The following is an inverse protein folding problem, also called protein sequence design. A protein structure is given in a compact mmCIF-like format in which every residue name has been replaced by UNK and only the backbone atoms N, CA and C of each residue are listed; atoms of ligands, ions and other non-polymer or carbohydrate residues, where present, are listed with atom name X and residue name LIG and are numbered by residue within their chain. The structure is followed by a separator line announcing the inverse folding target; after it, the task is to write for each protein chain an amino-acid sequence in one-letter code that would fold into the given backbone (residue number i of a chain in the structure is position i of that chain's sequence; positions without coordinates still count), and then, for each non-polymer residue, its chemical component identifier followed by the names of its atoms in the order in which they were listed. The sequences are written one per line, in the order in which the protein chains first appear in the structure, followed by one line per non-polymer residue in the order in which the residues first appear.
data_IF_851661096911
#
_entry.id   IF_851661096911
#
_cell.length_a   1.000
_cell.length_b   1.000
_cell.length_c   1.000
_cell.angle_alpha   90.00
_cell.angle_beta   90.00
_cell.angle_gamma   90.00
#
_symmetry.space_group_name_H-M   'P 1'
#
loop_
_entity.id
_entity.type
_entity.pdbx_description
1 polymer ?
#
# COMPACT_ATOMS: atom_id res chain seq x y z
N UNK A 1 -16.83 19.08 -16.51
CA UNK A 1 -16.65 17.73 -16.54
C UNK A 1 -15.34 16.97 -16.43
N UNK A 2 -15.62 16.40 -16.07
CA UNK A 2 -14.32 15.05 -15.06
C UNK A 2 -14.51 13.92 -16.50
N UNK A 3 -13.03 14.17 -17.09
CA UNK A 3 -12.66 12.70 -18.08
C UNK A 3 -11.64 11.89 -17.99
N UNK A 4 -12.36 10.33 -17.08
CA UNK A 4 -11.61 9.51 -16.62
C UNK A 4 -10.44 9.08 -17.29
N UNK A 5 -9.34 9.12 -16.76
CA UNK A 5 -8.11 8.63 -17.23
C UNK A 5 -7.26 7.06 -16.38
N UNK A 6 -7.03 6.44 -16.91
CA UNK A 6 -6.17 5.08 -16.36
C UNK A 6 -5.00 5.30 -16.77
N UNK A 7 -4.07 4.99 -16.37
CA UNK A 7 -2.69 4.53 -16.74
C UNK A 7 -2.11 3.58 -16.03
N UNK A 8 -0.94 2.92 -16.40
CA UNK A 8 -0.17 1.64 -16.21
C UNK A 8 1.60 2.48 -15.92
N UNK A 9 1.99 1.95 -15.05
CA UNK A 9 3.78 2.51 -14.56
C UNK A 9 4.52 1.69 -13.62
N UNK A 10 5.46 1.68 -12.85
CA UNK A 10 6.18 0.93 -12.35
C UNK A 10 6.93 1.95 -11.38
N UNK A 11 7.60 1.28 -10.31
CA UNK A 11 8.56 1.83 -9.34
C UNK A 11 8.32 3.37 -9.03
N UNK A 12 8.95 3.66 -7.66
CA UNK A 12 8.71 4.80 -7.14
C UNK A 12 8.43 5.79 -7.41
N UNK A 13 9.50 5.92 -9.04
CA UNK A 13 9.44 7.37 -9.74
C UNK A 13 8.08 7.34 -10.51
N UNK A 14 7.63 6.08 -11.35
CA UNK A 14 6.05 6.11 -11.73
C UNK A 14 5.49 6.68 -10.37
N UNK A 15 5.09 5.87 -9.22
CA UNK A 15 4.04 6.25 -8.24
C UNK A 15 4.34 8.01 -7.71
N UNK A 16 5.45 8.37 -7.38
CA UNK A 16 5.99 9.67 -7.77
C UNK A 16 5.20 10.87 -8.97
N UNK A 17 5.33 10.54 -10.01
CA UNK A 17 5.16 10.99 -10.82
C UNK A 17 3.30 11.25 -11.47
N UNK A 18 2.96 9.75 -11.32
CA UNK A 18 1.45 10.00 -11.03
C UNK A 18 0.85 10.74 -9.96
N UNK A 19 1.32 10.96 -8.58
CA UNK A 19 0.92 11.47 -7.92
C UNK A 19 1.36 12.54 -7.97
N UNK A 20 2.16 13.76 -8.66
CA UNK A 20 2.10 15.08 -8.93
C UNK A 20 1.16 15.31 -10.31
N UNK A 21 0.49 14.29 -10.89
CA UNK A 21 -0.46 14.44 -11.72
C UNK A 21 -2.05 14.50 -11.53
N UNK A 22 -2.19 14.18 -9.96
CA UNK A 22 -2.81 14.05 -8.97
C UNK A 22 -4.08 13.21 -9.28
N UNK A 23 -3.18 11.47 -9.72
CA UNK A 23 -3.83 10.69 -9.61
C UNK A 23 -3.99 10.07 -8.47
N UNK A 24 -4.72 9.15 -8.25
CA UNK A 24 -5.00 8.14 -7.32
C UNK A 24 -3.91 6.59 -7.48
N UNK A 25 -3.41 6.63 -6.31
CA UNK A 25 -2.28 5.71 -7.21
C UNK A 25 -2.38 3.82 -6.42
N UNK A 26 -2.61 3.25 -7.33
CA UNK A 26 -2.68 1.53 -7.07
C UNK A 26 -1.30 1.10 -7.06
N UNK A 27 -1.04 0.37 -5.80
CA UNK A 27 0.19 0.11 -6.05
C UNK A 27 0.20 -1.40 -6.11
N UNK A 28 0.63 -2.03 -6.91
CA UNK A 28 0.86 -3.86 -7.04
C UNK A 28 2.10 -4.55 -6.63
N UNK A 29 2.21 -4.94 -5.86
CA UNK A 29 3.44 -5.90 -5.08
C UNK A 29 2.92 -7.29 -4.43
N UNK A 30 3.30 -8.26 -5.45
CA UNK A 30 2.92 -9.45 -5.22
C UNK A 30 3.61 -10.02 -4.02
N UNK A 31 4.87 -10.21 -3.89
CA UNK A 31 5.36 -10.63 -3.23
C UNK A 31 6.39 -9.54 -2.25
N UNK A 32 5.95 -9.00 -1.43
CA UNK A 32 4.62 -9.78 -0.73
C UNK A 32 3.90 -8.93 -0.16
N UNK A 33 4.16 -7.41 -0.43
CA UNK A 33 3.58 -6.02 0.39
C UNK A 33 2.00 -5.87 -0.28
N UNK A 34 1.68 -5.31 -1.31
CA UNK A 34 -0.12 -5.65 -1.66
C UNK A 34 -0.19 -7.17 -1.01
N UNK A 35 0.32 -8.23 -1.19
CA UNK A 35 -0.39 -9.59 -0.51
C UNK A 35 -0.81 -9.51 0.43
N UNK A 36 0.19 -8.56 1.78
CA UNK A 36 0.67 -8.32 3.52
C UNK A 36 -0.84 -7.33 3.57
N UNK A 37 -0.97 -6.66 2.83
CA UNK A 37 -1.79 -5.25 2.68
C UNK A 37 -3.02 -5.91 2.52
N UNK A 38 -3.66 -6.61 1.26
CA UNK A 38 -4.97 -7.03 1.01
C UNK A 38 -5.17 -7.99 2.04
N UNK A 39 -4.60 -8.93 2.57
CA UNK A 39 -4.92 -10.02 3.45
C UNK A 39 -4.96 -9.45 4.52
N UNK A 40 -4.66 -8.33 5.65
CA UNK A 40 -5.00 -7.69 6.99
C UNK A 40 -6.59 -6.97 6.61
N UNK A 41 -6.37 -6.30 5.10
CA UNK A 41 -7.53 -5.77 4.85
C UNK A 41 -9.00 -6.55 4.91
N UNK A 42 -8.92 -7.68 4.52
CA UNK A 42 -9.95 -8.99 4.88
C UNK A 42 -9.77 -9.00 6.01
N UNK A 43 -8.83 -9.15 7.08
CA UNK A 43 -8.68 -9.33 8.19
C UNK A 43 -10.15 -8.27 9.40
N UNK A 44 -10.22 -7.03 8.82
CA UNK A 44 -10.69 -5.90 8.66
C UNK A 44 -9.90 -4.70 9.79
N UNK A 45 -8.63 -4.75 9.25
CA UNK A 45 -7.70 -3.46 9.29
C UNK A 45 -8.27 -2.36 8.34
N UNK A 46 -8.47 -1.35 9.54
CA UNK A 46 -8.68 0.29 9.21
C UNK A 46 -8.12 0.68 7.97
N UNK A 47 -6.91 1.14 8.05
CA UNK A 47 -6.39 1.56 6.97
C UNK A 47 -4.99 1.33 6.87
N UNK A 48 -4.24 0.53 5.84
CA UNK A 48 -3.00 0.70 5.38
C UNK A 48 -2.14 1.64 4.68
N UNK A 49 -1.25 1.92 5.55
CA UNK A 49 -0.17 2.73 4.85
C UNK A 49 1.24 1.91 4.14
N UNK A 50 1.90 2.53 3.29
CA UNK A 50 3.11 1.60 2.93
C UNK A 50 4.30 2.84 3.13
N UNK A 51 5.46 2.18 3.28
CA UNK A 51 6.58 3.13 3.52
C UNK A 51 7.96 2.87 3.64
N UNK A 52 8.68 3.61 2.63
CA UNK A 52 10.81 3.03 2.77
C UNK A 52 11.07 2.46 4.32
N UNK A 53 12.09 1.59 4.24
CA UNK A 53 12.79 1.37 4.89
C UNK A 53 14.12 2.13 5.41
N UNK A 54 14.67 2.62 6.59
CA UNK A 54 15.44 3.19 6.77
C UNK A 54 16.41 3.13 5.93
N UNK A 55 17.13 4.40 5.58
CA UNK A 55 18.26 4.75 4.79
C UNK A 55 18.22 3.95 3.34
N UNK A 56 16.59 3.78 2.69
CA UNK A 56 16.64 2.80 1.23
C UNK A 56 16.85 4.40 0.78
N UNK A 57 17.30 4.31 -0.60
CA UNK A 57 17.66 4.98 -1.88
C UNK A 57 16.82 5.09 -2.86
N UNK A 58 16.05 5.70 -3.38
CA UNK A 58 15.04 5.84 -4.23
C UNK A 58 15.68 7.61 -4.90
N UNK A 59 15.62 7.35 -6.88
CA UNK A 59 15.65 8.64 -7.57
C UNK A 59 14.25 9.86 -7.31
N UNK A 60 13.20 9.37 -5.91
CA UNK A 60 12.53 10.23 -6.07
C UNK A 60 11.73 10.44 -4.56
N UNK A 61 11.94 11.69 -3.95
CA UNK A 61 11.38 12.06 -2.85
C UNK A 61 10.79 10.77 -1.80
N UNK A 62 10.98 10.62 -0.62
CA UNK A 62 10.53 9.80 0.00
C UNK A 62 10.94 10.22 2.01
N UNK A 63 9.51 10.15 2.74
CA UNK A 63 9.20 10.54 3.69
C UNK A 63 8.60 9.31 4.61
N UNK A 64 9.38 8.60 5.13
CA UNK A 64 8.72 7.56 6.10
C UNK A 64 8.28 7.89 7.48
N UNK A 65 9.27 8.95 7.82
CA UNK A 65 8.71 9.27 8.79
C UNK A 65 7.26 10.29 8.97
N UNK A 66 7.10 10.74 7.97
CA UNK A 66 5.94 11.45 7.65
C UNK A 66 4.44 10.21 7.31
N UNK A 67 4.99 9.33 6.35
CA UNK A 67 3.97 7.94 6.30
C UNK A 67 3.79 7.79 8.23
N UNK A 68 4.53 7.30 9.22
CA UNK A 68 4.49 6.80 10.15
C UNK A 68 3.45 8.26 10.78
N UNK A 69 4.04 9.28 11.08
CA UNK A 69 2.94 10.34 11.48
C UNK A 69 1.72 10.55 11.23
N UNK A 70 1.15 10.38 9.81
CA UNK A 70 0.23 10.27 9.11
C UNK A 70 -0.89 9.07 9.60
N UNK A 71 -0.04 8.14 10.05
CA UNK A 71 -0.71 6.61 10.48
C UNK A 71 -0.48 6.50 11.96
N UNK A 72 -0.27 7.20 12.59
CA UNK A 72 -0.10 7.90 14.10
C UNK A 72 -1.46 8.80 13.95
N UNK A 73 -1.46 9.20 13.27
CA UNK A 73 -3.07 10.56 13.75
C UNK A 73 -4.33 9.55 13.18
N UNK A 74 -4.30 8.47 12.03
CA UNK A 74 -5.41 7.83 11.81
C UNK A 74 -5.26 6.76 12.71
N UNK A 75 -4.63 6.27 13.45
CA UNK A 75 -4.73 5.42 14.63
C UNK A 75 -5.40 6.29 15.90
N UNK A 76 -5.13 7.31 16.11
CA UNK A 76 -5.85 8.57 17.12
C UNK A 76 -7.12 8.46 16.74
N UNK A 77 -7.24 8.96 15.78
CA UNK A 77 -8.66 9.68 15.13
C UNK A 77 -9.43 8.08 15.17
N UNK A 78 -9.05 6.88 14.97
CA UNK A 78 -9.58 5.72 15.27
C UNK A 78 -10.14 4.87 16.41
N UNK A 79 -9.25 5.52 17.34
CA UNK A 79 -8.92 4.96 19.09
C UNK A 79 -8.41 3.47 18.56
N UNK A 80 -7.19 3.73 17.95
CA UNK A 80 -6.67 2.04 17.92
C UNK A 80 -5.34 2.13 18.24
N UNK A 81 -4.46 1.14 17.74
CA UNK A 81 -3.26 0.65 17.94
C UNK A 81 -2.37 0.72 16.07
N UNK A 82 -0.88 0.84 15.96
CA UNK A 82 -0.36 0.84 15.18
C UNK A 82 0.16 -1.04 15.11
N UNK A 83 -0.03 -2.04 13.89
CA UNK A 83 0.89 -3.07 13.76
C UNK A 83 1.53 -2.32 12.51
N UNK A 84 3.49 -2.73 12.69
CA UNK A 84 3.41 -2.33 11.69
C UNK A 84 4.36 -3.59 10.61
N UNK A 85 4.12 -4.22 9.31
CA UNK A 85 4.59 -5.50 8.87
C UNK A 85 6.10 -4.39 8.20
N UNK A 86 7.25 -5.84 8.10
CA UNK A 86 8.27 -5.33 7.90
C UNK A 86 9.41 -6.46 7.46
N UNK A 87 10.20 -6.01 6.58
CA UNK A 87 11.25 -7.13 6.02
C UNK A 87 12.17 -6.68 7.08
N UNK A 88 13.21 -7.96 7.12
CA UNK A 88 13.53 -9.24 6.52
C UNK A 88 12.24 -10.35 6.90
N UNK A 89 11.57 -11.42 5.75
CA UNK A 89 10.88 -11.81 6.10
C UNK A 89 11.18 -13.26 7.09
N UNK A 90 12.73 -13.64 7.22
CA UNK A 90 13.97 -14.41 7.86
C UNK A 90 14.64 -13.28 8.41
N UNK A 91 14.59 -12.89 9.80
CA UNK A 91 16.09 -12.24 10.20
C UNK A 91 15.17 -12.19 11.82
N UNK A 92 15.94 -10.59 12.33
CA UNK A 92 15.93 -10.52 14.15
C UNK A 92 14.77 -9.53 13.63
N UNK A 93 14.41 -9.77 15.19
CA UNK A 93 13.37 -8.10 15.33
C UNK A 93 13.75 -7.24 15.55
N UNK A 94 15.45 -7.20 15.74
CA UNK A 94 16.20 -5.96 16.29
C UNK A 94 16.64 -5.39 14.61
N UNK A 95 16.31 -6.20 13.42
CA UNK A 95 16.81 -5.89 12.29
C UNK A 95 15.38 -5.00 11.81
N UNK A 96 14.64 -6.02 11.67
CA UNK A 96 13.03 -5.62 11.33
C UNK A 96 12.67 -4.17 12.15
N UNK A 97 13.11 -3.70 13.36
CA UNK A 97 12.75 -2.28 13.99
C UNK A 97 13.82 -1.54 13.74
N UNK A 98 15.06 -1.72 13.27
CA UNK A 98 16.12 -1.05 12.44
C UNK A 98 15.15 -0.43 11.10
N UNK A 99 15.30 -1.15 10.53
CA UNK A 99 14.76 -0.97 9.15
C UNK A 99 13.05 0.16 9.20
N UNK A 100 12.66 -0.11 10.36
CA UNK A 100 11.48 0.45 10.57
C UNK A 100 11.55 2.14 11.25
N UNK A 101 13.13 1.99 11.56
CA UNK A 101 13.25 3.70 12.48
C UNK A 101 12.36 4.87 12.37
N UNK A 102 12.33 5.26 10.99
CA UNK A 102 11.98 6.35 10.52
C UNK A 102 10.70 6.38 10.80
N UNK A 103 9.92 5.37 10.64
CA UNK A 103 7.96 5.02 10.79
C UNK A 103 7.83 5.10 11.97
N UNK A 104 9.06 4.26 13.27
CA UNK A 104 8.14 4.63 14.45
C UNK A 104 8.78 5.65 15.25
N UNK A 105 9.71 6.56 14.83
CA UNK A 105 10.15 8.20 15.02
C UNK A 105 8.69 8.66 14.71
N UNK A 106 7.84 8.77 13.45
CA UNK A 106 6.83 8.87 13.24
C UNK A 106 5.65 8.71 13.87
N UNK A 107 5.64 7.64 14.09
CA UNK A 107 4.59 7.57 14.69
C UNK A 107 4.51 7.84 16.22
N UNK A 108 5.46 7.84 17.06
CA UNK A 108 6.11 8.62 18.33
C UNK A 108 5.50 9.95 18.07
N UNK A 109 5.84 10.85 17.13
CA UNK A 109 5.77 11.91 17.08
C UNK A 109 4.01 12.35 17.10
N UNK A 110 3.50 11.58 16.22
CA UNK A 110 2.05 11.78 16.62
C UNK A 110 1.69 11.36 17.57
N UNK A 111 1.95 10.56 19.02
CA UNK A 111 1.67 9.98 20.02
C UNK A 111 0.76 8.85 19.91
N UNK A 112 0.81 7.79 18.90
CA UNK A 112 -0.04 6.82 18.83
C UNK A 112 1.01 5.58 19.25
N UNK A 113 0.60 4.59 19.71
CA UNK A 113 1.03 3.35 19.92
C UNK A 113 1.60 2.49 18.78
N UNK A 114 2.69 1.85 19.29
CA UNK A 114 2.82 0.48 17.94
C UNK A 114 2.36 -0.71 19.10
N UNK A 115 1.58 -1.46 18.52
CA UNK A 115 1.29 -2.66 18.87
C UNK A 115 2.25 -4.27 18.62
N UNK A 116 3.03 -3.87 17.51
CA UNK A 116 3.70 -5.06 17.19
C UNK A 116 4.60 -4.50 15.66
N UNK A 117 5.39 -5.14 15.61
CA UNK A 117 6.60 -5.22 14.36
C UNK A 117 6.25 -6.84 13.75
N UNK A 118 5.69 -6.99 12.71
CA UNK A 118 5.87 -8.39 12.19
C UNK A 118 5.98 -8.85 10.73
N UNK A 119 6.84 -9.66 10.25
CA UNK A 119 6.90 -9.97 9.24
C UNK A 119 6.29 -10.16 7.91
N UNK A 120 6.56 -9.09 6.98
CA UNK A 120 6.22 -9.63 5.52
C UNK A 120 5.96 -10.93 5.16
N UNK A 121 4.80 -11.84 5.14
CA UNK A 121 4.15 -13.42 5.28
C UNK A 121 3.20 -13.49 4.00
N UNK A 122 3.14 -11.92 3.37
CA UNK A 122 1.87 -12.39 2.18
C UNK A 122 0.64 -12.54 2.93
N UNK A 123 -0.38 -13.98 2.43
CA UNK A 123 -1.26 -14.38 3.43
C UNK A 123 -0.95 -15.02 4.42
N UNK A 124 -0.19 -15.17 4.57
CA UNK A 124 0.39 -16.11 5.81
C UNK A 124 0.67 -14.17 7.23
N UNK A 125 0.34 -13.90 6.81
CA UNK A 125 0.65 -12.67 8.19
C UNK A 125 -0.42 -12.46 8.66
N UNK A 126 -1.78 -13.57 8.49
CA UNK A 126 -3.15 -13.27 9.36
C UNK A 126 -2.92 -14.35 10.47
N UNK A 127 -1.54 -15.12 10.70
CA UNK A 127 -1.69 -15.93 11.83
C UNK A 127 -0.52 -15.52 12.74
N UNK A 128 -0.44 -14.01 12.32
CA UNK A 128 0.81 -13.52 13.53
C UNK A 128 0.59 -12.40 14.43
N UNK A 129 -0.64 -11.57 13.85
CA UNK A 129 -1.83 -10.81 14.81
C UNK A 129 -3.04 -10.71 14.56
N UNK A 130 -3.52 -9.94 15.33
CA UNK A 130 -5.27 -9.46 15.43
C UNK A 130 -5.00 -8.35 14.67
N UNK A 131 -4.95 -7.84 13.46
CA UNK A 131 -5.49 -6.85 12.66
C UNK A 131 -6.42 -6.48 12.55
N UNK A 132 -7.70 -6.67 13.22
CA UNK A 132 -9.18 -6.38 12.90
C UNK A 132 -9.36 -4.85 13.99
N UNK A 133 -9.37 -3.26 13.38
CA UNK A 133 -9.89 -2.49 13.71
C UNK A 133 -8.30 -1.80 13.89
N UNK A 134 -6.87 -2.17 13.49
CA UNK A 134 -5.65 -1.74 13.71
C UNK A 134 -5.94 -0.90 12.19
N UNK A 135 -4.74 0.07 12.57
CA UNK A 135 -4.02 0.99 11.56
C UNK A 135 -2.56 -0.23 10.84
N UNK A 136 -2.52 0.02 10.05
CA UNK A 136 -1.28 -0.80 9.50
C UNK A 136 -0.32 -0.53 8.35
N UNK A 137 1.26 -0.52 8.84
CA UNK A 137 1.86 0.55 8.14
C UNK A 137 3.03 -1.07 7.61
N UNK A 138 3.15 -1.05 6.29
CA UNK A 138 4.01 -1.91 5.21
C UNK A 138 5.77 -1.20 4.89
N UNK A 139 6.48 -1.68 5.51
CA UNK A 139 7.64 -1.18 5.76
C UNK A 139 8.76 -1.91 4.67
N UNK A 140 8.56 -2.07 3.37
CA UNK A 140 9.25 -2.92 2.19
C UNK A 140 10.12 -1.95 1.20
N UNK A 141 10.98 -2.37 0.68
CA UNK A 141 12.00 -2.36 -0.26
C UNK A 141 11.73 -1.47 -1.21
N UNK A 142 10.48 -2.27 -2.15
CA UNK A 142 9.56 -2.26 -3.04
C UNK A 142 8.07 -1.14 -3.00
N UNK A 143 7.31 -2.56 -2.87
CA UNK A 143 5.78 -1.67 -2.56
C UNK A 143 5.80 -0.45 -1.55
N UNK A 144 6.28 -0.63 -0.42
CA UNK A 144 6.41 0.40 0.66
C UNK A 144 7.04 1.38 -0.12
N UNK A 145 8.22 2.02 -0.33
CA UNK A 145 8.43 2.81 -0.89
C UNK A 145 8.10 3.37 -2.13
N UNK A 146 7.28 2.39 -3.20
CA UNK A 146 6.03 3.32 -3.76
C UNK A 146 5.39 4.17 -3.71
N UNK A 147 4.16 3.32 -2.29
CA UNK A 147 3.54 4.16 -1.83
C UNK A 147 4.23 5.67 -0.59
N UNK A 148 4.90 5.25 -0.28
CA UNK A 148 5.84 6.25 0.40
C UNK A 148 5.69 7.27 -0.74
N UNK A 149 6.59 7.22 -1.50
CA UNK A 149 6.70 8.61 -2.85
C UNK A 149 5.30 9.08 -3.19
N UNK A 150 4.22 8.18 -3.65
CA UNK A 150 3.24 8.97 -3.95
C UNK A 150 2.39 9.43 -2.96
N UNK A 151 2.64 9.20 -1.71
CA UNK A 151 1.59 9.21 -0.37
C UNK A 151 2.23 11.01 -0.40
N UNK A 152 3.77 10.60 -0.41
CA UNK A 152 4.09 12.39 -0.02
C UNK A 152 4.10 12.52 -1.04
N UNK A 153 4.42 12.57 -2.75
CA UNK A 153 3.66 13.58 -3.50
C UNK A 153 1.91 13.99 -3.46
N UNK A 154 1.20 13.78 -2.39
CA UNK A 154 0.18 14.27 -2.21
C UNK A 154 -0.87 12.97 -2.79
N UNK A 155 -0.89 12.03 -3.39
CA UNK A 155 -2.23 11.04 -3.37
C UNK A 155 -2.72 10.22 -2.50
N UNK A 156 -3.71 10.00 -2.82
CA UNK A 156 -4.78 8.93 -1.98
C UNK A 156 -3.89 6.94 -2.89
N UNK A 157 -3.52 6.48 -1.92
CA UNK A 157 -2.89 5.24 -2.12
C UNK A 157 -3.24 4.23 -1.83
N UNK A 158 -4.18 3.21 -2.70
CA UNK A 158 -4.28 1.59 -2.50
C UNK A 158 -3.21 1.32 -2.71
N UNK A 159 -3.31 -0.19 -2.10
CA UNK A 159 -2.95 -1.51 -2.73
C UNK A 159 -4.09 -2.54 -3.78
N UNK A 160 -3.39 -3.01 -4.62
CA UNK A 160 -3.90 -4.92 -4.89
C UNK A 160 -2.80 -5.51 -5.48
N UNK A 161 -3.60 -6.85 -5.12
CA UNK A 161 -2.88 -7.78 -5.59
C UNK A 161 -3.96 -8.79 -6.44
N UNK A 162 -2.96 -9.67 -6.79
CA UNK A 162 -3.43 -10.93 -7.70
C UNK A 162 -3.68 -12.02 -7.20
N UNK A 163 -2.48 -12.62 -5.64
CA UNK A 163 -2.47 -13.10 -5.25
C UNK A 163 -3.77 -13.73 -4.34
N UNK A 164 -3.73 -15.00 -3.92
CA UNK A 164 -4.87 -15.26 -2.99
C UNK A 164 -4.49 -14.62 -1.27
N UNK A 165 -5.60 -14.63 -0.92
CA UNK A 165 -5.70 -14.11 0.48
C UNK A 165 -7.03 -15.17 1.33
N UNK A 166 -6.88 -15.31 2.83
CA UNK A 166 -7.55 -15.99 3.19
C UNK A 166 -9.18 -15.58 2.93
N UNK A 167 -10.02 -16.66 2.57
CA UNK A 167 -11.47 -16.43 2.26
C UNK A 167 -11.37 -15.75 1.05
N UNK A 168 -10.82 -15.71 0.29
CA UNK A 168 -11.07 -15.22 -1.43
C UNK A 168 -9.57 -15.69 -2.79
N UNK A 169 -10.18 -16.31 -3.61
CA UNK A 169 -9.83 -16.23 -4.62
C UNK A 169 -8.61 -15.48 -5.04
N UNK A 170 -7.54 -15.71 -5.66
CA UNK A 170 -6.53 -14.41 -6.31
C UNK A 170 -7.60 -13.84 -7.38
N UNK A 171 -8.43 -14.04 -8.18
CA UNK A 171 -9.37 -13.03 -8.89
C UNK A 171 -10.50 -12.28 -8.26
N UNK A 172 -10.82 -12.88 -7.06
CA UNK A 172 -12.09 -12.19 -6.38
C UNK A 172 -11.09 -11.58 -5.15
N UNK A 173 -9.79 -11.65 -4.78
CA UNK A 173 -9.06 -10.66 -4.42
C UNK A 173 -8.76 -9.43 -5.10
N UNK A 174 -8.36 -9.59 -6.52
CA UNK A 174 -8.17 -8.42 -7.50
C UNK A 174 -9.13 -7.36 -7.42
N UNK A 175 -10.80 -8.53 -8.12
CA UNK A 175 -11.64 -7.65 -8.05
C UNK A 175 -12.55 -6.99 -6.83
N UNK A 176 -11.90 -7.24 -5.51
CA UNK A 176 -12.37 -6.55 -4.85
C UNK A 176 -11.29 -4.91 -4.39
N UNK A 177 -10.13 -5.01 -4.87
CA UNK A 177 -9.52 -3.84 -4.90
C UNK A 177 -9.55 -3.25 -5.64
N UNK A 178 -10.00 -3.90 -6.85
CA UNK A 178 -10.43 -2.84 -8.27
C UNK A 178 -11.84 -2.44 -7.57
N UNK A 179 -12.95 -2.71 -7.50
CA UNK A 179 -13.81 -1.84 -6.38
C UNK A 179 -13.60 -0.87 -5.80
N UNK A 180 -13.12 -0.75 -5.03
CA UNK A 180 -12.39 -0.05 -3.78
C UNK A 180 -11.06 0.93 -4.84
N UNK A 181 -10.71 0.82 -5.42
CA UNK A 181 -9.68 1.78 -6.20
C UNK A 181 -11.09 2.96 -7.45
N UNK A 182 -11.52 1.89 -7.84
CA UNK A 182 -12.57 2.59 -8.66
C UNK A 182 -13.83 3.54 -7.75
N UNK A 183 -14.25 2.87 -6.60
CA UNK A 183 -15.35 4.02 -5.90
C UNK A 183 -14.79 4.82 -5.40
N UNK A 184 -13.08 5.30 -4.75
CA UNK A 184 -12.17 6.09 -4.39
C UNK A 184 -12.12 7.03 -5.57
N UNK A 185 -11.53 6.47 -7.00
CA UNK A 185 -11.39 7.42 -7.55
C UNK A 185 -12.90 7.85 -7.95
N UNK A 186 -13.48 7.59 -8.13
CA UNK A 186 -15.45 8.25 -8.50
C UNK A 186 -15.45 9.20 -7.66
N UNK A 187 -15.45 9.10 -6.49
CA UNK A 187 -15.64 10.21 -4.97
C UNK A 187 -15.19 10.61 -5.44
N UNK A 188 -13.96 11.04 -5.66
CA UNK A 188 -12.83 12.23 -5.84
C UNK A 188 -12.85 12.72 -6.70
N UNK A 189 -12.96 12.05 -8.03
CA UNK A 189 -13.10 12.99 -9.30
C UNK A 189 -11.87 12.91 -10.16
N UNK A 190 -11.08 11.50 -9.41
CA UNK A 190 -9.61 11.35 -9.75
C UNK A 190 -9.21 10.58 -10.56
N UNK A 191 -7.98 10.62 -11.65
CA UNK A 191 -7.36 9.35 -12.60
C UNK A 191 -7.46 8.37 -11.64
N UNK A 192 -6.69 7.13 -12.57
CA UNK A 192 -5.96 6.27 -11.47
C UNK A 192 -4.88 5.62 -12.32
N UNK A 193 -3.69 5.84 -11.51
CA UNK A 193 -2.59 4.84 -11.76
C UNK A 193 -2.26 3.90 -11.28
N UNK A 194 -2.17 2.53 -12.08
CA UNK A 194 -1.85 1.03 -11.30
C UNK A 194 -0.19 1.12 -11.44
N UNK A 195 0.36 0.61 -10.51
CA UNK A 195 2.24 0.88 -10.01
C UNK A 195 2.35 -0.16 -10.16
N UNK A 196 3.27 -1.11 -11.02
CA UNK A 196 3.84 -2.52 -10.32
C UNK A 196 4.90 -1.92 -9.25
N UNK A 197 4.82 -2.50 -8.16
CA UNK A 197 5.96 -1.71 -7.11
C UNK A 197 7.52 -1.72 -7.78
N UNK A 198 8.05 -2.87 -8.07
CA UNK A 198 9.28 -2.93 -9.25
C UNK A 198 9.16 -3.07 -10.98
N UNK A 199 10.21 -2.43 -11.54
CA UNK A 199 10.07 -2.82 -12.68
C UNK A 199 11.06 -3.61 -13.14
N UNK A 200 11.21 -4.95 -12.35
CA UNK A 200 12.54 -5.31 -12.97
C UNK A 200 11.06 -7.13 -12.36
N UNK A 201 10.18 -6.87 -11.43
CA UNK A 201 9.65 -7.55 -11.24
C UNK A 201 8.92 -8.15 -11.89
N UNK A 202 8.39 -9.06 -12.80
CA UNK A 202 7.44 -9.99 -13.91
C UNK A 202 6.12 -10.38 -13.54
N UNK A 203 6.37 -10.46 -12.07
CA UNK A 203 5.22 -10.64 -11.29
C UNK A 203 4.03 -9.62 -10.84
N UNK A 204 5.19 -8.24 -10.66
CA UNK A 204 4.34 -7.04 -10.53
C UNK A 204 3.98 -6.62 -11.49
N UNK A 205 4.73 -6.35 -12.81
CA UNK A 205 4.13 -6.19 -14.32
C UNK A 205 2.72 -6.80 -14.43
N UNK A 206 2.43 -7.81 -14.56
CA UNK A 206 1.84 -8.80 -14.90
C UNK A 206 0.47 -8.89 -14.35
N UNK A 207 0.97 -8.37 -12.91
CA UNK A 207 -0.10 -8.38 -12.06
C UNK A 207 -0.46 -7.19 -12.28
N UNK A 208 -0.01 -5.55 -12.27
CA UNK A 208 -0.08 -4.54 -12.70
C UNK A 208 -1.00 -4.31 -14.34
N UNK A 209 -0.86 -5.07 -14.56
CA UNK A 209 -1.57 -4.82 -16.25
C UNK A 209 -2.97 -5.75 -15.89
N UNK A 210 -3.19 -6.81 -15.03
CA UNK A 210 -4.38 -7.57 -14.59
C UNK A 210 -5.23 -6.38 -14.03
N UNK A 211 -4.55 -5.83 -13.02
CA UNK A 211 -5.34 -5.06 -12.32
C UNK A 211 -5.90 -3.27 -12.97
N UNK A 212 -4.98 -3.58 -13.99
CA UNK A 212 -5.55 -1.79 -14.99
C UNK A 212 -6.78 -2.67 -15.69
N UNK A 213 -6.42 -4.00 -16.48
CA UNK A 213 -7.37 -4.77 -17.36
C UNK A 213 -9.11 -4.56 -16.41
N UNK A 214 -8.59 -5.21 -15.38
CA UNK A 214 -9.77 -5.39 -14.73
C UNK A 214 -10.81 -4.17 -14.10
N UNK A 215 -9.69 -2.53 -14.13
CA UNK A 215 -10.71 -1.61 -13.71
C UNK A 215 -11.01 -1.38 -15.21
N UNK A 216 -10.86 -1.39 -16.43
CA UNK A 216 -11.61 -0.79 -17.40
C UNK A 216 -12.75 -2.23 -17.43
N UNK A 217 -12.66 -3.40 -17.43
CA UNK A 217 -13.80 -4.09 -17.40
C UNK A 217 -15.38 -3.56 -16.35
N UNK A 218 -14.84 -3.10 -15.21
CA UNK A 218 -15.40 -2.36 -14.13
C UNK A 218 -16.01 -0.92 -14.64
N UNK A 219 -15.71 -0.81 -15.82
CA UNK A 219 -16.53 0.33 -16.71
C UNK A 219 -15.83 1.62 -15.71
N UNK A 220 -14.98 1.58 -15.38
CA UNK A 220 -14.70 3.47 -14.80
C UNK A 220 -14.14 4.50 -15.92
N UNK A 221 -13.83 3.91 -17.19
CA UNK A 221 -13.70 5.08 -18.02
C UNK A 221 -15.07 4.75 -18.54
N UNK A 222 -15.89 4.00 -18.59
CA UNK A 222 -17.67 4.63 -18.80
C UNK A 222 -18.41 5.31 -18.61
N UNK A 223 -18.02 5.82 -16.98
CA UNK A 223 -18.88 6.42 -16.30
C UNK A 223 -19.10 7.73 -16.09
N UNK A 224 -18.85 8.50 -17.24
CA UNK A 224 -19.16 9.89 -17.87
C UNK A 224 -20.16 10.28 -18.09
#
# INVERSE_FOLDING_TARGET
MFYPSVIMTSNASGAYNAAKEGFIVAVVDVIDMSTSAEAVLEMGAVEIYGASPAGFKVPVPINPEGVGFAAGKTALEKETGIIIISEPRVGTDEERKRRCEPVIQGIKKAGAEILGIVPNLGAEITKLADFKGMVVVAVTDSGGTAFDAAFNAGARVLTATVARVPGKKGKETAAAGVKRICEEAKRHRKNIAVVAASSNALEDLLAAQYIYNLILEEGFLSSV
#
